data_IF_782393429679
#
_entry.id   IF_782393429679
#
_cell.length_a   1.000
_cell.length_b   1.000
_cell.length_c   1.000
_cell.angle_alpha   90.00
_cell.angle_beta   90.00
_cell.angle_gamma   90.00
#
_symmetry.space_group_name_H-M   'P 1'
#
loop_
_entity.id
_entity.type
_entity.pdbx_description
1 polymer ?
#
# COMPACT_ATOMS: atom_id res chain seq x y z
N UNK A 1 -35.50 -56.49 86.61
CA UNK A 1 -34.82 -58.16 86.02
C UNK A 1 -34.04 -57.77 85.03
N UNK A 2 -32.86 -58.69 85.04
CA UNK A 2 -31.33 -58.26 84.08
C UNK A 2 -31.85 -58.27 82.32
N UNK A 3 -30.97 -57.79 81.93
CA UNK A 3 -29.16 -57.61 81.89
C UNK A 3 -28.84 -56.59 81.04
N UNK A 4 -27.16 -55.95 80.98
CA UNK A 4 -26.40 -56.02 80.82
C UNK A 4 -26.27 -56.18 79.07
N UNK A 5 -25.31 -55.12 78.44
CA UNK A 5 -24.33 -55.23 77.86
C UNK A 5 -23.65 -53.85 77.27
N UNK A 6 -21.98 -54.05 77.31
CA UNK A 6 -21.24 -53.34 75.84
C UNK A 6 -20.64 -51.84 76.01
N UNK A 7 -20.29 -51.02 76.83
CA UNK A 7 -19.25 -49.97 75.90
C UNK A 7 -18.78 -50.19 74.89
N UNK A 8 -19.17 -49.11 74.24
CA UNK A 8 -18.54 -48.96 72.39
C UNK A 8 -17.25 -48.26 72.85
N UNK A 9 -16.08 -48.30 72.31
CA UNK A 9 -15.01 -46.93 72.30
C UNK A 9 -15.49 -46.22 71.05
N UNK A 10 -14.87 -44.77 71.03
CA UNK A 10 -15.29 -43.81 70.11
C UNK A 10 -13.94 -44.30 68.65
N UNK A 11 -14.34 -44.12 67.80
CA UNK A 11 -13.92 -44.02 66.76
C UNK A 11 -12.88 -42.72 66.24
N UNK A 12 -11.42 -42.83 66.09
CA UNK A 12 -10.54 -41.81 65.76
C UNK A 12 -11.01 -40.81 64.57
N UNK A 13 -11.05 -39.48 64.75
CA UNK A 13 -11.23 -38.97 63.25
C UNK A 13 -9.97 -38.84 62.76
N UNK A 14 -9.65 -39.59 61.83
CA UNK A 14 -8.76 -39.38 60.52
C UNK A 14 -8.84 -38.31 59.94
N UNK A 15 -7.82 -36.65 59.92
CA UNK A 15 -8.43 -35.77 59.04
C UNK A 15 -7.92 -36.45 57.39
N UNK A 16 -8.69 -36.41 56.34
CA UNK A 16 -8.49 -36.53 55.00
C UNK A 16 -7.89 -35.15 55.03
N UNK A 17 -6.78 -34.88 54.31
CA UNK A 17 -6.59 -33.88 53.85
C UNK A 17 -6.90 -33.84 51.95
N UNK A 18 -8.15 -33.35 52.04
CA UNK A 18 -8.14 -33.06 50.57
C UNK A 18 -7.26 -31.84 49.66
N UNK A 19 -5.97 -32.67 49.08
CA UNK A 19 -5.72 -31.74 47.91
C UNK A 19 -6.43 -31.41 46.89
N UNK A 20 -7.04 -29.85 47.02
CA UNK A 20 -7.00 -29.43 46.06
C UNK A 20 -6.63 -29.14 44.75
N UNK A 21 -6.28 -30.22 44.00
CA UNK A 21 -5.43 -30.19 42.69
C UNK A 21 -6.43 -29.03 41.77
N UNK A 22 -5.92 -27.58 41.43
CA UNK A 22 -6.70 -26.87 40.77
C UNK A 22 -6.25 -26.72 39.29
N UNK A 23 -7.02 -28.03 38.74
CA UNK A 23 -6.64 -27.81 37.21
C UNK A 23 -6.78 -26.39 36.84
N UNK A 24 -6.42 -25.97 36.53
CA UNK A 24 -6.43 -24.51 35.57
C UNK A 24 -6.25 -25.63 34.16
N UNK A 25 -7.64 -24.85 33.80
CA UNK A 25 -8.11 -25.42 32.30
C UNK A 25 -7.83 -23.83 32.02
N UNK A 26 -5.87 -23.91 31.11
CA UNK A 26 -6.12 -22.81 30.35
C UNK A 26 -6.53 -23.07 28.92
N UNK A 27 -7.76 -22.34 29.13
CA UNK A 27 -8.77 -21.35 28.00
C UNK A 27 -7.79 -20.81 26.91
N UNK A 28 -6.82 -21.72 26.03
CA UNK A 28 -6.15 -21.32 24.48
C UNK A 28 -7.41 -20.47 23.83
N UNK A 29 -7.18 -19.31 24.22
CA UNK A 29 -8.14 -18.11 23.26
C UNK A 29 -7.27 -18.59 21.81
N UNK A 30 -8.00 -18.76 20.99
CA UNK A 30 -7.19 -19.11 19.96
C UNK A 30 -6.91 -17.34 19.53
N UNK A 31 -5.32 -16.87 19.52
CA UNK A 31 -5.14 -16.10 18.88
C UNK A 31 -5.32 -15.77 17.63
N UNK A 32 -6.13 -15.01 16.88
CA UNK A 32 -6.95 -14.84 15.70
C UNK A 32 -5.46 -14.24 14.96
N UNK A 33 -5.41 -15.22 14.27
CA UNK A 33 -3.56 -15.36 13.73
C UNK A 33 -4.13 -14.09 12.18
N UNK A 34 -4.82 -13.55 12.38
CA UNK A 34 -4.41 -11.96 11.18
C UNK A 34 -3.09 -11.62 10.74
N UNK A 35 -2.97 -11.86 9.71
CA UNK A 35 -1.52 -10.88 9.56
C UNK A 35 -1.27 -9.70 9.83
N UNK A 36 -0.24 -9.46 10.78
CA UNK A 36 -0.29 -7.88 10.95
C UNK A 36 -0.48 -7.20 10.01
N UNK A 37 -1.01 -5.99 10.47
CA UNK A 37 -1.93 -4.88 9.30
C UNK A 37 -0.47 -4.40 8.68
N UNK A 38 -0.45 -3.93 7.37
CA UNK A 38 0.98 -3.20 6.90
C UNK A 38 1.45 -2.25 7.84
N UNK A 39 2.60 -2.23 7.97
CA UNK A 39 3.28 -1.18 8.71
C UNK A 39 3.19 0.38 8.09
N UNK A 40 2.18 0.96 8.56
CA UNK A 40 1.91 2.31 8.00
C UNK A 40 2.36 3.57 8.69
N UNK A 41 3.36 4.43 7.60
CA UNK A 41 3.93 5.82 8.14
C UNK A 41 2.68 6.43 8.38
N UNK A 42 3.68 8.39 8.64
CA UNK A 42 2.36 9.13 8.46
C UNK A 42 2.00 9.95 6.78
N UNK A 43 0.65 10.55 6.99
CA UNK A 43 0.39 10.99 6.21
C UNK A 43 1.39 11.37 5.28
N UNK A 44 1.59 11.12 4.07
CA UNK A 44 2.58 11.89 2.85
C UNK A 44 1.89 12.64 1.79
N UNK A 45 0.33 12.45 1.70
CA UNK A 45 -0.73 13.49 1.08
C UNK A 45 -2.18 13.17 1.74
N UNK A 46 -2.65 14.53 1.60
CA UNK A 46 -3.95 14.31 2.39
C UNK A 46 -5.23 15.44 1.38
N UNK A 47 -6.44 15.30 1.16
CA UNK A 47 -7.05 16.27 1.10
C UNK A 47 -8.77 16.07 1.82
N UNK A 48 -8.90 17.15 2.56
CA UNK A 48 -10.07 16.96 3.86
C UNK A 48 -11.12 17.57 3.14
N UNK A 49 -10.89 18.00 2.16
CA UNK A 49 -12.18 19.15 1.80
C UNK A 49 -13.20 19.77 3.05
N UNK A 50 -12.56 20.45 3.37
CA UNK A 50 -13.20 21.51 4.54
C UNK A 50 -13.45 22.81 3.94
N UNK A 51 -13.34 22.91 2.31
CA UNK A 51 -13.63 24.56 1.96
C UNK A 51 -15.03 24.56 2.16
N UNK A 52 -15.44 25.81 1.74
CA UNK A 52 -16.78 26.65 1.93
C UNK A 52 -17.97 26.00 0.58
N UNK A 53 -18.87 26.26 0.63
CA UNK A 53 -19.87 25.87 -0.12
C UNK A 53 -19.63 26.22 -1.62
N UNK A 54 -19.62 25.61 -2.61
CA UNK A 54 -19.51 26.32 -3.98
C UNK A 54 -17.81 26.41 -4.25
N UNK A 55 -17.01 25.89 -3.40
CA UNK A 55 -16.06 26.22 -4.01
C UNK A 55 -15.44 25.35 -4.61
N UNK A 56 -14.79 25.59 -5.85
CA UNK A 56 -14.21 24.85 -7.00
C UNK A 56 -13.07 23.69 -6.62
N UNK A 57 -12.93 22.79 -7.16
CA UNK A 57 -11.91 21.77 -6.42
C UNK A 57 -10.69 22.32 -6.46
N UNK A 58 -9.64 22.28 -5.72
CA UNK A 58 -7.99 22.52 -5.53
C UNK A 58 -6.88 21.73 -6.50
N UNK A 59 -7.17 22.77 -7.50
CA UNK A 59 -6.65 22.26 -9.02
C UNK A 59 -4.63 22.35 -8.13
N UNK A 60 -4.30 22.77 -7.66
CA UNK A 60 -2.74 22.09 -7.08
C UNK A 60 -2.55 21.02 -6.80
N UNK A 61 -4.02 20.54 -6.59
CA UNK A 61 -3.70 18.65 -5.60
C UNK A 61 -4.58 17.93 -6.74
N UNK A 62 -5.66 18.49 -7.56
CA UNK A 62 -6.41 17.53 -8.44
C UNK A 62 -6.28 18.00 -9.68
N UNK A 63 -6.04 17.27 -10.82
CA UNK A 63 -6.30 17.75 -12.12
C UNK A 63 -8.24 16.83 -12.55
N UNK A 64 -8.71 17.48 -13.95
CA UNK A 64 -10.01 17.07 -14.30
C UNK A 64 -9.33 15.91 -15.79
N UNK A 65 -9.73 14.99 -16.24
CA UNK A 65 -10.35 13.62 -17.22
C UNK A 65 -11.60 14.49 -17.62
N UNK A 66 -11.97 15.64 -18.99
CA UNK A 66 -12.76 15.58 -19.72
C UNK A 66 -13.21 14.77 -21.08
N UNK A 67 -13.81 14.87 -21.07
CA UNK A 67 -14.70 13.86 -22.44
C UNK A 67 -16.08 13.06 -21.92
N UNK A 68 -16.24 12.19 -23.06
CA UNK A 68 -17.35 11.11 -23.32
C UNK A 68 -16.75 10.66 -24.17
N UNK A 69 -15.44 9.86 -24.16
CA UNK A 69 -15.39 8.79 -25.61
C UNK A 69 -15.78 7.47 -25.23
N UNK A 70 -16.36 7.16 -23.60
CA UNK A 70 -16.20 6.03 -23.28
C UNK A 70 -15.91 5.28 -22.06
N UNK A 71 -14.57 5.86 -22.48
CA UNK A 71 -13.43 5.51 -20.99
C UNK A 71 -12.85 4.00 -21.25
N UNK A 72 -13.25 3.44 -22.37
CA UNK A 72 -12.56 1.91 -22.38
C UNK A 72 -13.54 0.74 -22.09
N UNK A 73 -15.15 1.19 -21.28
CA UNK A 73 -16.07 0.23 -20.85
C UNK A 73 -17.35 0.86 -21.33
N UNK A 74 -17.32 1.89 -22.46
CA UNK A 74 -18.70 2.21 -23.28
C UNK A 74 -19.14 2.70 -22.18
N UNK A 75 -18.68 3.83 -21.87
CA UNK A 75 -19.41 4.61 -20.41
C UNK A 75 -20.43 5.70 -20.96
N UNK A 76 -21.32 6.43 -20.16
CA UNK A 76 -22.41 6.98 -20.60
C UNK A 76 -21.77 8.28 -20.79
N UNK A 77 -21.19 8.99 -19.75
CA UNK A 77 -21.25 10.34 -19.03
C UNK A 77 -20.31 10.85 -19.91
N UNK A 78 -20.48 12.13 -19.93
CA UNK A 78 -19.41 13.45 -20.13
C UNK A 78 -18.74 13.76 -19.01
N UNK A 79 -17.40 13.74 -18.82
CA UNK A 79 -16.48 13.82 -17.65
C UNK A 79 -16.74 15.96 -17.87
N UNK A 80 -16.72 16.29 -16.88
CA UNK A 80 -16.27 17.47 -16.78
C UNK A 80 -15.65 18.52 -15.92
N UNK A 81 -15.13 19.81 -15.76
CA UNK A 81 -14.49 20.52 -14.69
C UNK A 81 -15.30 21.41 -14.15
N UNK A 82 -16.53 21.16 -14.04
CA UNK A 82 -17.66 22.42 -13.57
C UNK A 82 -17.96 21.96 -12.12
N UNK A 83 -18.27 22.86 -11.38
CA UNK A 83 -18.71 22.79 -10.32
C UNK A 83 -20.04 22.87 -10.26
N UNK A 84 -20.86 22.21 -11.17
CA UNK A 84 -22.23 21.66 -11.36
C UNK A 84 -22.31 20.20 -10.78
N UNK A 85 -20.59 19.46 -11.24
CA UNK A 85 -20.33 17.87 -10.97
C UNK A 85 -19.09 17.90 -10.36
N UNK A 86 -18.32 18.99 -9.84
CA UNK A 86 -17.36 18.50 -8.47
C UNK A 86 -17.52 19.84 -7.68
N UNK A 87 -18.12 20.09 -6.86
CA UNK A 87 -17.55 21.05 -5.78
C UNK A 87 -17.54 20.49 -4.31
N UNK A 88 -16.99 21.82 -3.48
CA UNK A 88 -17.09 21.92 -1.81
C UNK A 88 -18.67 21.85 -1.59
N UNK A 89 -18.78 20.94 -0.74
CA UNK A 89 -20.48 21.30 -0.30
C UNK A 89 -20.43 22.32 1.31
N UNK A 90 -19.32 22.54 1.98
CA UNK A 90 -19.21 23.11 2.96
C UNK A 90 -19.53 22.73 4.30
N UNK A 91 -19.41 21.42 4.16
CA UNK A 91 -19.88 20.15 5.51
C UNK A 91 -19.23 19.20 5.41
N UNK A 92 -18.20 19.95 4.63
CA UNK A 92 -16.47 18.99 5.09
C UNK A 92 -16.35 17.67 4.03
N UNK A 93 -16.74 17.72 2.84
CA UNK A 93 -17.12 16.89 1.24
C UNK A 93 -16.72 17.95 0.13
N UNK A 94 -16.01 16.70 -0.28
CA UNK A 94 -16.15 17.16 -1.88
C UNK A 94 -17.22 16.25 -2.72
N UNK A 95 -18.21 16.90 -2.87
CA UNK A 95 -19.14 15.91 -3.75
C UNK A 95 -19.26 16.15 -5.72
N UNK A 96 -18.99 14.83 -5.80
CA UNK A 96 -19.07 14.18 -7.37
C UNK A 96 -20.53 13.98 -7.35
N UNK A 97 -21.16 14.53 -8.96
CA UNK A 97 -22.26 14.65 -9.16
C UNK A 97 -22.39 14.49 -10.33
N UNK A 98 -23.33 13.01 -10.54
CA UNK A 98 -23.53 12.57 -11.33
C UNK A 98 -25.05 13.14 -12.28
N UNK A 99 -25.20 13.70 -13.37
CA UNK A 99 -26.63 14.71 -13.82
C UNK A 99 -27.27 13.67 -15.04
N UNK A 100 -28.56 13.76 -15.47
CA UNK A 100 -28.94 13.53 -16.90
C UNK A 100 -29.13 15.13 -17.21
N UNK A 101 -27.89 15.87 -17.78
CA UNK A 101 -28.17 16.84 -18.30
C UNK A 101 -27.10 17.18 -19.34
N UNK A 102 -27.35 18.18 -20.38
CA UNK A 102 -26.35 18.41 -21.50
C UNK A 102 -26.35 19.77 -21.94
N UNK A 103 -25.68 20.83 -20.75
CA UNK A 103 -25.43 22.14 -20.99
C UNK A 103 -25.43 22.61 -21.90
N UNK A 104 -23.76 22.16 -22.70
CA UNK A 104 -22.86 22.63 -24.11
C UNK A 104 -23.19 21.69 -24.67
N UNK A 105 -24.38 21.13 -24.96
CA UNK A 105 -24.49 20.36 -26.43
C UNK A 105 -23.43 19.33 -26.51
N UNK A 106 -22.64 18.96 -25.47
CA UNK A 106 -21.38 18.22 -25.58
C UNK A 106 -21.81 16.63 -26.66
N UNK A 107 -20.71 16.28 -27.12
CA UNK A 107 -20.75 15.26 -28.07
C UNK A 107 -20.21 14.05 -27.51
N UNK A 108 -20.58 12.93 -27.26
CA UNK A 108 -19.87 11.58 -26.74
C UNK A 108 -20.09 10.70 -27.81
N UNK A 109 -19.25 9.76 -27.84
CA UNK A 109 -19.13 8.34 -28.67
C UNK A 109 -20.13 7.84 -29.12
N UNK A 110 -21.50 8.09 -28.76
CA UNK A 110 -22.70 7.67 -28.82
C UNK A 110 -23.61 8.92 -29.53
N UNK A 111 -22.80 9.96 -29.96
CA UNK A 111 -23.55 11.20 -30.30
C UNK A 111 -24.31 11.91 -29.21
N UNK A 112 -25.20 13.05 -29.13
CA UNK A 112 -25.71 13.61 -28.07
C UNK A 112 -25.20 13.06 -26.72
N UNK A 113 -24.68 13.91 -25.73
CA UNK A 113 -24.22 13.46 -24.55
C UNK A 113 -25.56 13.83 -23.72
N UNK A 114 -25.93 12.40 -22.55
CA UNK A 114 -27.49 12.70 -22.12
C UNK A 114 -26.81 12.85 -20.37
N UNK A 115 -25.93 12.67 -20.40
CA UNK A 115 -25.06 12.54 -18.91
C UNK A 115 -23.97 13.27 -18.68
N UNK A 116 -23.71 14.47 -17.59
CA UNK A 116 -22.36 14.70 -17.12
C UNK A 116 -22.09 14.38 -15.86
N UNK A 117 -20.57 14.00 -15.35
CA UNK A 117 -20.63 13.67 -14.12
C UNK A 117 -18.73 14.28 -14.17
N UNK A 118 -17.92 13.97 -13.07
CA UNK A 118 -16.56 14.29 -13.21
C UNK A 118 -15.48 13.39 -13.29
N UNK A 119 -14.44 13.55 -13.31
CA UNK A 119 -13.48 11.92 -12.89
C UNK A 119 -12.07 13.41 -12.86
N UNK A 120 -11.56 13.28 -11.16
CA UNK A 120 -10.73 14.12 -10.81
C UNK A 120 -9.10 12.89 -10.62
N UNK A 121 -7.99 13.72 -10.79
CA UNK A 121 -6.65 12.84 -10.68
C UNK A 121 -5.94 13.21 -10.25
N UNK A 122 -4.85 12.61 -9.49
CA UNK A 122 -3.69 12.98 -9.11
C UNK A 122 -2.39 13.08 -10.12
N UNK A 123 -2.42 12.72 -11.19
CA UNK A 123 -1.37 12.10 -12.13
C UNK A 123 -0.12 13.52 -11.90
N UNK A 124 -0.47 14.45 -11.68
CA UNK A 124 0.44 15.75 -11.97
C UNK A 124 0.69 16.30 -11.05
N UNK A 125 0.04 15.93 -9.88
CA UNK A 125 0.24 16.79 -8.52
C UNK A 125 0.93 15.86 -7.32
N UNK A 126 0.50 14.49 -7.91
CA UNK A 126 1.20 13.24 -6.31
C UNK A 126 0.85 12.33 -7.14
N UNK A 127 2.08 11.57 -6.90
CA UNK A 127 2.35 10.34 -7.58
C UNK A 127 3.07 9.25 -5.95
N UNK A 128 2.52 8.10 -5.92
CA UNK A 128 3.18 7.20 -4.46
C UNK A 128 3.33 5.83 -5.06
N UNK A 129 4.46 5.15 -4.60
CA UNK A 129 4.58 3.86 -4.23
C UNK A 129 4.58 3.25 -3.05
N UNK A 130 3.91 2.47 -2.76
CA UNK A 130 3.44 1.84 -1.41
C UNK A 130 2.87 2.69 -0.54
N UNK A 131 2.53 1.92 1.11
CA UNK A 131 1.67 2.55 1.86
C UNK A 131 -0.22 2.32 1.84
N UNK A 132 -0.40 3.55 2.36
CA UNK A 132 -1.87 3.35 3.09
C UNK A 132 -2.84 4.15 1.98
N UNK A 133 -3.40 3.63 1.30
CA UNK A 133 -4.54 4.44 0.38
C UNK A 133 -5.69 4.28 0.61
N UNK A 134 -6.58 5.79 1.34
CA UNK A 134 -7.65 5.65 2.34
C UNK A 134 -8.41 6.77 1.92
N UNK A 135 -9.70 5.92 1.68
CA UNK A 135 -10.49 7.08 1.44
C UNK A 135 -11.89 6.95 2.19
N UNK A 136 -12.69 7.83 2.86
CA UNK A 136 -13.92 8.24 3.77
C UNK A 136 -15.02 8.54 2.79
N UNK A 137 -16.08 7.61 2.00
CA UNK A 137 -17.08 8.00 1.09
C UNK A 137 -17.79 7.42 1.23
N UNK A 138 -19.59 7.88 0.95
CA UNK A 138 -20.75 7.87 0.74
C UNK A 138 -21.25 7.57 -0.69
N UNK A 139 -21.19 6.66 -1.11
CA UNK A 139 -21.62 6.36 -2.21
C UNK A 139 -22.63 6.68 -2.73
N UNK A 140 -23.25 6.78 -4.39
CA UNK A 140 -24.62 6.99 -4.51
C UNK A 140 -25.19 5.41 -4.86
N UNK A 141 -26.54 5.33 -5.89
CA UNK A 141 -27.02 3.97 -5.89
C UNK A 141 -28.27 3.95 -7.28
N UNK A 142 -28.23 3.32 -7.51
CA UNK A 142 -29.09 3.12 -8.69
C UNK A 142 -28.56 2.60 -10.00
N UNK A 143 -28.90 1.59 -10.44
CA UNK A 143 -29.06 0.69 -11.62
C UNK A 143 -28.05 1.79 -13.03
N UNK A 144 -27.12 1.31 -13.01
CA UNK A 144 -26.12 1.75 -14.24
C UNK A 144 -25.48 2.95 -13.60
N UNK A 145 -25.14 3.29 -12.14
CA UNK A 145 -24.41 3.95 -11.64
C UNK A 145 -23.21 3.47 -11.05
N UNK A 146 -22.10 3.93 -11.20
CA UNK A 146 -20.25 3.31 -10.88
C UNK A 146 -19.61 4.41 -10.31
N UNK A 147 -19.70 4.42 -8.92
CA UNK A 147 -18.55 5.08 -8.35
C UNK A 147 -17.54 4.63 -8.19
N UNK A 148 -15.84 5.08 -8.15
CA UNK A 148 -14.99 4.39 -7.98
C UNK A 148 -14.05 5.29 -7.57
N UNK A 149 -12.99 4.90 -6.43
CA UNK A 149 -11.90 5.45 -5.78
C UNK A 149 -10.57 4.44 -5.89
N UNK A 150 -9.59 4.92 -7.22
CA UNK A 150 -8.80 3.81 -8.04
C UNK A 150 -7.01 4.32 -8.06
N UNK A 151 -6.87 3.73 -8.51
CA UNK A 151 -5.00 4.27 -8.92
C UNK A 151 -4.84 3.47 -10.25
N UNK A 152 -3.87 4.73 -11.10
CA UNK A 152 -3.02 4.22 -12.06
C UNK A 152 -1.86 4.09 -12.02
N UNK A 153 -0.57 3.52 -12.79
CA UNK A 153 0.76 3.92 -12.83
C UNK A 153 0.91 4.92 -13.64
N UNK A 154 2.07 5.29 -12.89
CA UNK A 154 2.47 6.84 -13.59
C UNK A 154 2.98 7.11 -14.44
N UNK A 155 3.50 5.87 -15.43
CA UNK A 155 4.28 5.51 -16.26
C UNK A 155 3.14 4.95 -17.62
N UNK A 156 1.65 5.25 -17.13
CA UNK A 156 0.44 5.01 -18.05
C UNK A 156 0.71 5.74 -19.31
N UNK A 157 1.22 6.94 -19.49
CA UNK A 157 1.50 8.03 -20.53
C UNK A 157 2.44 6.74 -21.80
N UNK A 158 3.17 6.32 -20.36
CA UNK A 158 4.46 5.23 -21.96
C UNK A 158 4.69 4.38 -21.72
N UNK A 159 4.01 3.16 -21.17
CA UNK A 159 3.35 1.87 -21.32
C UNK A 159 2.22 1.43 -21.88
N UNK A 160 1.32 2.69 -21.01
CA UNK A 160 0.06 2.46 -22.06
C UNK A 160 -0.11 1.29 -20.81
N UNK A 161 -2.38 0.75 -20.96
CA UNK A 161 -2.81 -0.03 -20.06
C UNK A 161 -3.11 -1.21 -20.88
N UNK A 162 -2.72 -2.56 -20.28
CA UNK A 162 -2.59 -2.98 -18.79
C UNK A 162 -1.27 -2.81 -18.09
N UNK A 163 -0.06 -2.62 -18.83
CA UNK A 163 1.44 -2.74 -18.68
C UNK A 163 1.51 -1.65 -17.27
N UNK A 164 0.57 -0.10 -17.26
CA UNK A 164 1.24 0.37 -16.33
C UNK A 164 0.80 -0.18 -14.46
N UNK A 165 -0.11 -1.25 -14.95
CA UNK A 165 -1.16 -1.67 -13.37
C UNK A 165 -2.19 -0.65 -13.10
N UNK A 166 -3.32 -1.32 -12.71
CA UNK A 166 -4.25 -0.79 -11.99
C UNK A 166 -4.50 -1.02 -11.02
N UNK A 167 -5.20 -0.22 -9.70
CA UNK A 167 -5.31 -0.70 -8.95
C UNK A 167 -6.73 -0.51 -8.13
N UNK A 168 -8.06 -0.70 -8.31
CA UNK A 168 -9.24 -0.64 -7.91
C UNK A 168 -9.44 -0.74 -6.52
N UNK A 169 -9.10 0.33 -5.82
CA UNK A 169 -9.40 0.50 -4.42
C UNK A 169 -10.84 0.08 -3.64
N UNK A 170 -11.80 0.93 -4.43
CA UNK A 170 -13.37 0.71 -4.34
C UNK A 170 -14.13 0.92 -5.65
N UNK A 171 -14.67 -0.15 -6.11
CA UNK A 171 -15.67 -0.02 -7.10
C UNK A 171 -17.05 -0.49 -6.70
N UNK A 172 -18.31 0.10 -6.61
CA UNK A 172 -19.77 -0.59 -6.73
C UNK A 172 -20.29 -0.11 -7.94
N UNK A 173 -21.12 -1.21 -8.16
CA UNK A 173 -22.54 -1.16 -9.71
C UNK A 173 -23.56 -0.82 -8.71
N UNK A 174 -24.83 0.70 -9.01
CA UNK A 174 -25.26 0.61 -8.04
C UNK A 174 -26.60 -0.57 -7.89
N UNK A 175 -26.38 -1.38 -9.27
CA UNK A 175 -27.35 -2.60 -9.03
C UNK A 175 -27.07 -3.66 -7.69
N UNK A 176 -26.15 -3.39 -7.22
CA UNK A 176 -25.72 -4.22 -6.37
C UNK A 176 -25.00 -3.49 -4.94
N UNK A 177 -26.34 -2.78 -4.25
CA UNK A 177 -26.06 -1.49 -3.40
C UNK A 177 -24.95 -1.95 -2.28
N UNK A 178 -24.77 -2.89 -2.10
CA UNK A 178 -24.47 -3.86 -0.98
C UNK A 178 -22.67 -3.82 -0.80
N UNK A 179 -22.30 -3.99 -1.75
CA UNK A 179 -21.48 -4.60 -2.69
C UNK A 179 -20.53 -3.92 -3.09
N UNK A 180 -18.70 -4.15 -2.28
CA UNK A 180 -17.66 -3.55 -2.84
C UNK A 180 -16.66 -4.40 -3.60
N UNK A 181 -16.32 -3.80 -4.83
CA UNK A 181 -15.13 -4.48 -5.30
C UNK A 181 -13.89 -4.09 -5.61
N UNK A 182 -12.86 -4.98 -4.79
CA UNK A 182 -11.19 -4.24 -5.07
C UNK A 182 -10.79 -5.03 -6.23
N UNK A 183 -9.98 -4.90 -6.85
CA UNK A 183 -9.39 -5.26 -8.24
C UNK A 183 -8.31 -4.79 -8.83
N UNK A 184 -7.37 -5.74 -9.08
CA UNK A 184 -6.44 -5.44 -9.71
C UNK A 184 -6.18 -5.65 -11.34
N UNK A 185 -5.38 -5.08 -11.90
CA UNK A 185 -5.42 -4.98 -13.66
C UNK A 185 -3.97 -4.83 -13.79
N UNK A 186 -3.15 -5.67 -14.68
CA UNK A 186 -1.95 -6.12 -15.29
C UNK A 186 -1.55 -6.83 -16.24
N UNK A 187 -0.34 -7.03 -16.67
CA UNK A 187 -0.24 -8.13 -18.37
C UNK A 187 -0.81 -9.34 -17.64
N UNK A 188 -2.29 -9.77 -18.60
CA UNK A 188 -2.30 -11.11 -18.53
C UNK A 188 -3.33 -11.55 -17.57
N UNK A 189 -3.73 -10.15 -16.71
CA UNK A 189 -4.65 -10.39 -15.49
C UNK A 189 -6.09 -8.87 -15.97
N UNK A 190 -6.63 -8.66 -16.79
CA UNK A 190 -7.16 -7.09 -17.17
C UNK A 190 -8.43 -7.37 -17.71
N UNK A 191 -8.92 -5.70 -17.61
CA UNK A 191 -10.05 -5.88 -18.35
C UNK A 191 -11.19 -6.96 -17.01
N UNK A 192 -11.94 -7.68 -18.21
CA UNK A 192 -13.46 -9.50 -17.05
C UNK A 192 -12.22 -9.90 -16.50
N UNK A 193 -10.75 -10.35 -16.60
CA UNK A 193 -9.78 -10.89 -16.30
C UNK A 193 -9.05 -10.30 -15.20
N UNK A 194 -9.16 -9.40 -14.66
CA UNK A 194 -8.30 -8.97 -13.67
C UNK A 194 -8.32 -9.38 -12.16
N UNK A 195 -7.79 -9.88 -11.32
CA UNK A 195 -7.91 -10.18 -10.04
C UNK A 195 -8.99 -9.76 -9.05
N UNK A 196 -10.10 -9.89 -9.05
CA UNK A 196 -10.95 -9.43 -8.32
C UNK A 196 -11.44 -10.05 -6.69
N UNK A 197 -11.63 -9.33 -5.57
CA UNK A 197 -12.51 -9.85 -4.08
C UNK A 197 -13.27 -8.74 -4.16
N UNK A 198 -14.46 -9.59 -3.37
CA UNK A 198 -15.79 -8.55 -3.09
C UNK A 198 -15.85 -8.86 -1.56
N UNK A 199 -16.76 -7.62 -1.54
CA UNK A 199 -17.22 -7.69 0.30
C UNK A 199 -19.07 -7.40 0.31
N UNK A 200 -19.92 -7.91 0.65
CA UNK A 200 -20.99 -7.89 0.87
C UNK A 200 -21.32 -7.66 2.54
N UNK A 201 -22.15 -6.21 2.32
CA UNK A 201 -22.48 -6.06 3.86
C UNK A 201 -23.62 -6.10 4.07
N UNK A 202 -24.81 -6.27 5.07
CA UNK A 202 -26.25 -6.27 5.43
C UNK A 202 -26.64 -4.90 4.92
N UNK A 203 -26.21 -3.81 4.48
CA UNK A 203 -27.14 -2.45 4.71
C UNK A 203 -26.49 -1.48 3.46
N UNK A 204 -27.02 -1.33 2.29
CA UNK A 204 -26.86 -0.80 1.23
C UNK A 204 -25.36 0.29 1.74
N UNK A 205 -24.10 0.05 1.25
CA UNK A 205 -23.06 0.82 1.37
C UNK A 205 -23.51 2.39 0.89
N UNK A 206 -24.38 3.04 0.15
CA UNK A 206 -25.03 4.26 -0.07
C UNK A 206 -25.51 4.69 1.21
N UNK A 207 -26.20 4.30 2.01
CA UNK A 207 -26.70 4.94 3.13
C UNK A 207 -26.00 5.18 4.37
N UNK A 208 -24.79 5.31 4.42
CA UNK A 208 -23.56 6.15 4.90
C UNK A 208 -22.37 6.01 4.67
N UNK A 209 -21.44 7.05 5.25
CA UNK A 209 -20.17 6.90 4.87
C UNK A 209 -19.19 5.71 5.59
N UNK A 210 -18.37 4.88 4.05
CA UNK A 210 -17.50 3.98 4.68
C UNK A 210 -15.86 4.30 4.27
N UNK A 211 -15.26 3.95 5.27
CA UNK A 211 -13.71 3.72 4.90
C UNK A 211 -13.34 3.01 4.00
N UNK A 212 -12.89 3.37 2.67
CA UNK A 212 -11.70 2.52 1.59
C UNK A 212 -10.82 2.53 1.92
N UNK A 213 -9.92 0.98 1.22
CA UNK A 213 -8.68 1.47 2.02
C UNK A 213 -7.83 0.12 1.20
N UNK A 214 -7.13 0.48 0.73
CA UNK A 214 -5.62 -0.67 0.15
C UNK A 214 -4.47 -0.52 1.33
N UNK A 215 -3.53 -1.08 2.14
CA UNK A 215 -2.65 -1.20 2.06
C UNK A 215 -1.44 -2.00 1.28
N UNK A 216 -0.96 -1.25 0.62
CA UNK A 216 -0.07 -1.90 -0.44
C UNK A 216 1.72 -1.69 0.33
N UNK A 217 1.78 -2.97 -0.10
CA UNK A 217 3.33 -3.15 0.53
C UNK A 217 4.05 -3.46 -0.56
N UNK A 218 5.64 -3.85 -0.61
CA UNK A 218 5.99 -4.68 -1.63
C UNK A 218 5.25 -5.85 -1.60
N UNK A 219 5.01 -6.38 -3.37
CA UNK A 219 4.58 -7.99 -3.56
C UNK A 219 3.03 -8.10 -2.25
N UNK A 220 2.56 -6.97 -1.77
CA UNK A 220 1.46 -7.44 -1.60
C UNK A 220 0.09 -6.32 -1.20
N UNK A 221 -0.73 -6.43 -1.88
CA UNK A 221 -1.87 -5.40 -2.06
C UNK A 221 -3.08 -6.23 -1.10
N UNK A 222 -3.54 -5.08 -0.27
CA UNK A 222 -4.63 -5.91 0.66
C UNK A 222 -6.06 -4.56 1.04
N UNK A 223 -6.92 -4.88 0.41
CA UNK A 223 -8.30 -4.13 0.75
C UNK A 223 -8.92 -4.17 1.96
N UNK A 224 -9.66 -3.51 2.67
CA UNK A 224 -10.79 -3.26 3.31
C UNK A 224 -11.57 -2.28 3.33
N UNK A 225 -12.64 -2.65 4.01
CA UNK A 225 -13.52 -1.58 4.13
C UNK A 225 -14.02 -1.99 5.93
N UNK A 226 -14.31 -0.39 6.39
CA UNK A 226 -14.39 -0.30 7.60
C UNK A 226 -13.23 -0.93 8.18
N UNK A 227 -12.05 -0.87 7.88
CA UNK A 227 -10.94 -1.39 8.66
C UNK A 227 -10.90 -2.84 8.82
N UNK A 228 -11.94 -3.82 8.12
CA UNK A 228 -11.94 -5.16 7.82
C UNK A 228 -11.72 -5.58 6.13
N UNK A 229 -10.57 -6.40 6.38
CA UNK A 229 -9.63 -7.05 5.15
C UNK A 229 -11.09 -8.13 4.56
N UNK A 230 -11.10 -7.79 3.16
CA UNK A 230 -11.91 -8.86 2.09
C UNK A 230 -11.44 -9.31 0.92
N UNK A 231 -9.89 -8.80 0.38
CA UNK A 231 -9.30 -9.42 -0.74
C UNK A 231 -7.43 -8.84 0.15
N UNK A 232 -7.02 -9.61 -0.82
CA UNK A 232 -5.83 -9.84 -0.79
C UNK A 232 -4.13 -10.58 -1.74
N UNK A 233 -3.84 -9.69 -2.47
CA UNK A 233 -3.36 -9.79 -3.74
C UNK A 233 -1.72 -9.88 -3.43
N UNK A 234 -0.76 -11.14 -3.87
CA UNK A 234 0.49 -11.06 -4.16
C UNK A 234 1.02 -11.53 -5.09
N UNK A 235 2.36 -11.48 -5.73
CA UNK A 235 2.81 -12.33 -7.03
C UNK A 235 2.61 -13.58 -7.06
N UNK A 236 2.03 -14.94 -6.42
CA UNK A 236 1.96 -16.00 -6.47
C UNK A 236 0.62 -15.78 -6.84
N UNK A 237 -0.60 -14.77 -6.90
CA UNK A 237 -2.14 -15.51 -7.42
C UNK A 237 -1.91 -15.06 -8.81
N UNK A 238 -0.68 -14.57 -9.51
CA UNK A 238 -0.80 -13.80 -10.45
C UNK A 238 -0.35 -15.15 -11.81
N UNK A 239 -0.20 -16.32 -11.46
CA UNK A 239 -0.50 -17.49 -12.40
C UNK A 239 1.16 -17.41 -13.26
N UNK A 240 2.05 -16.69 -12.27
CA UNK A 240 2.89 -16.73 -13.42
C UNK A 240 3.47 -15.15 -14.09
N UNK A 241 2.40 -14.66 -14.40
CA UNK A 241 2.08 -13.38 -14.86
C UNK A 241 3.04 -12.07 -13.67
N UNK A 242 3.38 -11.12 -14.71
CA UNK A 242 4.37 -9.95 -14.34
C UNK A 242 3.42 -9.28 -13.27
N UNK A 243 4.13 -8.97 -11.98
CA UNK A 243 3.53 -8.30 -11.06
C UNK A 243 4.15 -6.85 -11.99
N UNK A 244 3.50 -5.66 -11.90
CA UNK A 244 3.23 -4.57 -12.23
C UNK A 244 3.18 -3.68 -10.93
N UNK A 245 3.02 -3.83 -9.89
CA UNK A 245 2.86 -2.84 -8.72
C UNK A 245 3.91 -2.29 -7.94
N UNK A 246 5.27 -2.39 -8.34
CA UNK A 246 6.48 -1.86 -7.86
C UNK A 246 7.22 -0.66 -7.88
N UNK A 247 6.18 0.26 -8.65
CA UNK A 247 6.41 1.41 -9.07
C UNK A 247 5.37 2.61 -8.71
N UNK A 248 5.32 4.02 -8.98
CA UNK A 248 4.47 4.96 -8.21
C UNK A 248 3.47 5.20 -9.04
N UNK A 249 2.06 5.04 -8.31
CA UNK A 249 0.38 5.32 -8.88
C UNK A 249 -0.11 6.40 -8.62
N UNK A 250 -0.94 6.82 -9.29
CA UNK A 250 -1.52 8.23 -8.99
C UNK A 250 -3.19 7.94 -8.81
N UNK A 251 -3.47 8.95 -8.10
CA UNK A 251 -5.10 8.36 -7.34
C UNK A 251 -6.45 8.73 -8.19
N UNK A 252 -7.37 8.03 -8.51
CA UNK A 252 -8.39 9.00 -9.16
C UNK A 252 -10.15 8.88 -8.35
N UNK A 253 -10.85 9.44 -8.43
CA UNK A 253 -11.92 9.61 -8.38
C UNK A 253 -12.84 9.75 -9.58
N UNK A 254 -14.40 9.03 -9.46
CA UNK A 254 -15.12 9.22 -10.33
C UNK A 254 -16.28 8.51 -9.99
N UNK A 255 -17.31 9.55 -10.59
CA UNK A 255 -19.04 8.16 -11.01
C UNK A 255 -19.06 8.03 -12.44
N UNK A 256 -18.81 6.97 -12.96
CA UNK A 256 -19.43 6.86 -14.23
C UNK A 256 -20.85 6.53 -14.29
N UNK A 257 -21.21 6.72 -15.71
CA UNK A 257 -23.06 6.59 -15.74
C UNK A 257 -23.31 5.59 -17.05
N UNK A 258 -23.41 4.85 -16.75
CA UNK A 258 -23.51 3.36 -17.44
C UNK A 258 -22.31 2.50 -17.93
N UNK A 259 -21.98 1.64 -19.01
CA UNK A 259 -21.23 0.98 -19.34
C UNK A 259 -21.32 -0.65 -19.24
N UNK A 260 -20.40 -1.95 -19.84
CA UNK A 260 -20.53 -3.29 -19.92
C UNK A 260 -20.78 -3.57 -18.90
N UNK A 261 -20.19 -3.27 -17.53
CA UNK A 261 -20.10 -3.86 -16.39
C UNK A 261 -21.29 -3.35 -15.20
N UNK A 262 -22.04 -1.98 -15.07
CA UNK A 262 -22.68 -1.51 -14.76
C UNK A 262 -23.76 -1.97 -15.22
N UNK A 263 -23.89 -2.22 -16.35
CA UNK A 263 -25.41 -1.84 -17.30
C UNK A 263 -25.16 -0.22 -17.30
N UNK A 264 -26.80 0.38 -17.95
CA UNK A 264 -27.18 1.18 -18.23
C UNK A 264 -28.27 1.70 -17.57
N UNK A 265 -28.39 3.15 -16.97
CA UNK A 265 -29.40 3.90 -16.32
C UNK A 265 -30.74 3.10 -16.73
N UNK A 266 -32.11 2.76 -16.00
CA UNK A 266 -33.18 2.72 -16.59
C UNK A 266 -33.97 3.64 -15.85
N UNK A 267 -35.76 3.04 -15.64
CA UNK A 267 -36.29 3.68 -15.23
C UNK A 267 -36.43 4.09 -13.64
N UNK A 268 -35.76 3.22 -13.00
CA UNK A 268 -35.42 3.33 -11.62
C UNK A 268 -33.85 4.01 -11.09
N UNK A 269 -33.19 4.37 -12.10
CA UNK A 269 -32.48 5.01 -11.75
C UNK A 269 -32.63 6.89 -11.37
N UNK A 270 -32.51 7.44 -10.29
CA UNK A 270 -32.94 8.58 -10.26
C UNK A 270 -31.77 9.31 -10.51
N UNK A 271 -31.81 10.77 -11.05
CA UNK A 271 -30.84 11.74 -10.93
C UNK A 271 -31.01 13.04 -10.24
N UNK A 272 -30.53 14.16 -9.91
CA UNK A 272 -28.76 13.35 -9.43
C UNK A 272 -28.17 12.47 -9.13
N UNK A 273 -27.22 11.99 -9.11
CA UNK A 273 -26.44 10.98 -8.28
C UNK A 273 -25.28 11.54 -7.34
N UNK A 274 -25.03 11.22 -6.27
CA UNK A 274 -23.79 12.00 -5.29
C UNK A 274 -22.69 11.22 -5.08
N UNK A 275 -21.53 11.21 -5.29
CA UNK A 275 -20.61 10.76 -3.95
C UNK A 275 -20.06 11.76 -3.58
N UNK A 276 -20.20 11.88 -1.74
CA UNK A 276 -19.88 12.25 -1.15
C UNK A 276 -18.16 11.86 -0.30
N UNK A 277 -17.36 12.54 -0.59
CA UNK A 277 -16.38 12.21 -0.26
C UNK A 277 -15.39 13.34 0.43
N UNK A 278 -15.51 12.54 2.35
CA UNK A 278 -15.41 13.56 3.31
C UNK A 278 -13.54 13.39 3.17
N UNK A 279 -12.55 12.71 3.05
CA UNK A 279 -11.16 12.65 2.88
C UNK A 279 -10.51 11.96 2.01
N UNK A 280 -9.60 12.68 1.67
CA UNK A 280 -8.56 10.84 0.70
C UNK A 280 -7.60 11.31 1.18
N UNK A 281 -6.78 9.95 2.01
CA UNK A 281 -5.26 10.20 2.48
C UNK A 281 -4.27 9.17 1.69
N UNK A 282 -3.11 9.56 1.52
CA UNK A 282 -2.05 8.46 1.68
C UNK A 282 -1.47 8.65 2.33
N UNK A 283 -0.59 7.31 3.05
CA UNK A 283 0.05 7.53 4.46
C UNK A 283 1.69 6.93 3.92
N UNK A 284 2.33 7.38 3.94
CA UNK A 284 3.79 6.06 3.75
C UNK A 284 3.77 5.12 4.41
N UNK A 285 4.42 3.98 3.67
CA UNK A 285 4.46 2.75 4.39
C UNK A 285 5.99 3.22 5.33
N UNK A 286 5.65 2.73 6.70
CA UNK A 286 7.00 2.86 7.36
C UNK A 286 6.75 1.32 7.89
N UNK A 287 7.81 0.34 7.13
CA UNK A 287 8.04 -1.06 7.51
C UNK A 287 8.72 -0.95 9.21
N UNK A 288 7.89 -1.15 9.68
CA UNK A 288 7.92 -1.75 11.57
C UNK A 288 8.27 -3.03 11.28
N UNK A 289 8.94 -3.23 12.21
CA UNK A 289 9.59 -4.38 13.12
C UNK A 289 9.68 -5.74 12.27
N UNK A 290 8.87 -6.29 10.94
CA UNK A 290 9.23 -7.27 10.86
C UNK A 290 10.82 -7.97 10.41
N UNK A 291 10.32 -9.24 10.75
CA UNK A 291 12.09 -10.22 9.89
C UNK A 291 12.14 -9.72 8.22
N UNK A 292 13.03 -9.61 7.97
CA UNK A 292 13.52 -9.60 6.16
C UNK A 292 13.16 -11.08 5.92
N UNK A 293 13.04 -10.77 4.74
CA UNK A 293 12.54 -11.96 3.39
C UNK A 293 13.53 -12.97 3.67
N UNK A 294 13.01 -14.44 3.82
CA UNK A 294 14.07 -15.32 4.37
C UNK A 294 14.89 -15.41 3.38
N UNK A 295 15.94 -15.34 3.90
CA UNK A 295 17.75 -15.81 3.28
C UNK A 295 18.40 -13.98 2.82
N UNK A 296 17.48 -13.34 3.71
CA UNK A 296 17.98 -11.97 3.75
C UNK A 296 18.14 -11.15 4.95
N UNK A 297 18.95 -10.24 5.25
CA UNK A 297 19.13 -9.48 6.42
C UNK A 297 19.53 -7.73 6.31
N UNK A 298 18.85 -7.05 7.25
CA UNK A 298 19.25 -6.10 7.17
C UNK A 298 20.72 -5.52 7.77
N UNK A 299 21.36 -4.81 6.76
CA UNK A 299 23.02 -4.48 7.56
C UNK A 299 22.84 -2.72 7.83
N UNK A 300 22.61 -2.76 9.49
CA UNK A 300 22.14 -1.89 10.81
C UNK A 300 24.13 -1.24 11.08
N UNK A 301 23.93 -0.09 11.06
CA UNK A 301 24.87 1.06 11.41
C UNK A 301 24.65 0.67 12.75
N UNK A 302 26.34 1.11 13.09
CA UNK A 302 26.13 1.14 15.11
C UNK A 302 26.25 2.66 15.33
N UNK A 303 26.17 3.65 14.70
CA UNK A 303 26.55 5.14 14.59
C UNK A 303 24.63 5.83 15.04
N UNK A 304 24.16 5.55 14.11
CA UNK A 304 22.80 5.93 13.53
C UNK A 304 21.65 4.83 14.03
N UNK A 305 21.90 3.43 14.02
CA UNK A 305 20.72 2.57 14.22
C UNK A 305 20.02 2.51 12.96
N UNK A 306 20.06 2.75 12.04
CA UNK A 306 19.75 3.19 10.58
C UNK A 306 19.94 1.68 9.85
N UNK A 307 19.45 1.57 8.77
CA UNK A 307 20.05 0.30 7.92
C UNK A 307 20.50 0.93 6.29
N UNK A 308 21.20 0.07 5.51
CA UNK A 308 21.91 0.85 4.50
C UNK A 308 20.57 0.15 3.36
N UNK A 309 19.92 1.04 2.62
CA UNK A 309 18.78 1.25 2.17
C UNK A 309 19.02 1.77 0.22
N UNK A 310 18.41 1.15 -0.45
CA UNK A 310 18.11 1.78 -1.93
C UNK A 310 17.22 2.81 -1.70
N UNK A 311 17.92 3.96 -1.97
CA UNK A 311 16.86 5.02 -2.23
C UNK A 311 15.19 4.99 -2.65
N UNK A 312 14.46 5.21 -1.88
CA UNK A 312 12.68 5.03 -2.99
C UNK A 312 12.74 3.69 -3.12
N UNK A 313 13.67 2.64 -2.47
CA UNK A 313 13.47 1.32 -3.06
C UNK A 313 13.38 1.12 -4.96
N UNK A 314 13.94 2.36 -5.53
CA UNK A 314 14.24 2.33 -6.76
C UNK A 314 15.50 1.66 -7.30
N UNK A 315 15.46 0.53 -7.72
CA UNK A 315 16.82 -0.60 -8.51
C UNK A 315 17.74 -0.01 -9.48
N UNK A 316 17.49 1.55 -9.75
CA UNK A 316 18.52 2.29 -10.60
C UNK A 316 19.98 1.89 -10.89
N UNK A 317 20.60 1.42 -11.95
CA UNK A 317 21.91 1.13 -11.87
C UNK A 317 22.48 2.75 -11.74
N UNK A 318 23.74 3.24 -10.82
CA UNK A 318 24.10 4.33 -10.18
C UNK A 318 23.47 4.80 -8.82
N UNK A 319 22.19 4.10 -8.54
CA UNK A 319 21.44 4.48 -7.37
C UNK A 319 22.48 4.29 -5.63
N UNK A 320 22.42 5.89 -5.40
CA UNK A 320 24.02 6.42 -4.42
C UNK A 320 23.35 5.76 -2.98
N UNK A 321 23.80 4.84 -2.69
CA UNK A 321 23.09 4.13 -1.32
C UNK A 321 23.06 5.26 -0.19
N UNK A 322 22.17 4.24 0.54
CA UNK A 322 22.17 5.73 1.81
C UNK A 322 21.96 5.29 3.40
N UNK A 323 22.26 5.73 4.02
CA UNK A 323 21.16 5.14 5.63
C UNK A 323 19.72 5.77 5.73
N UNK A 324 18.67 4.65 6.15
CA UNK A 324 17.64 5.26 6.08
C UNK A 324 17.12 4.35 7.66
N UNK A 325 16.00 4.73 8.41
CA UNK A 325 15.00 3.95 9.46
C UNK A 325 14.89 2.20 8.87
N UNK A 326 15.58 1.79 9.83
CA UNK A 326 15.17 0.06 9.36
C UNK A 326 13.97 -0.18 9.51
N UNK A 327 13.80 -1.10 8.22
CA UNK A 327 12.77 -1.41 7.68
C UNK A 327 12.77 -2.90 6.82
N UNK A 328 11.40 -3.27 6.37
CA UNK A 328 12.08 -4.38 5.65
C UNK A 328 11.72 -4.74 4.12
N UNK A 329 11.45 -3.29 3.97
CA UNK A 329 11.31 -3.63 2.43
C UNK A 329 12.30 -4.21 1.63
N UNK A 330 12.43 -4.47 0.04
CA UNK A 330 13.56 -5.29 -0.61
C UNK A 330 14.49 -3.96 -0.85
N UNK A 331 14.50 -2.61 -0.39
CA UNK A 331 15.88 -2.32 -0.45
C UNK A 331 16.55 -1.50 0.56
N UNK A 332 16.22 -2.71 1.71
CA UNK A 332 17.31 -2.92 2.90
C UNK A 332 17.33 -4.43 3.18
N UNK A 333 16.55 -5.15 2.56
CA UNK A 333 16.71 -6.94 2.31
C UNK A 333 18.13 -6.82 1.67
N UNK A 334 19.60 -7.65 2.41
CA UNK A 334 20.75 -7.65 1.73
C UNK A 334 20.19 -9.43 1.57
N UNK A 335 21.31 -9.87 0.76
CA UNK A 335 21.81 -11.32 0.51
C UNK A 335 23.51 -11.17 0.83
N UNK A 336 24.14 -11.42 1.48
CA UNK A 336 25.45 -11.85 1.65
C UNK A 336 25.55 -13.53 1.12
N UNK A 337 26.13 -12.69 -0.99
CA UNK A 337 26.06 -14.20 -1.63
C UNK A 337 27.56 -14.90 -1.34
N UNK A 338 27.50 -16.21 -2.24
CA UNK A 338 28.76 -16.60 -1.64
C UNK A 338 30.15 -16.45 -2.21
N UNK A 339 30.00 -15.81 -3.72
CA UNK A 339 30.69 -14.95 -4.25
C UNK A 339 31.40 -13.74 -3.70
N UNK A 340 30.49 -13.62 -2.33
CA UNK A 340 31.34 -12.29 -1.70
C UNK A 340 30.45 -10.93 -2.27
N UNK A 341 29.55 -10.80 -3.10
CA UNK A 341 28.63 -9.55 -3.30
C UNK A 341 27.34 -9.60 -2.41
N UNK A 342 27.40 -8.45 -1.87
CA UNK A 342 25.68 -7.82 -1.26
C UNK A 342 25.27 -7.81 -2.67
N UNK A 343 24.04 -8.22 -2.00
CA UNK A 343 22.77 -8.08 -3.26
C UNK A 343 21.25 -7.96 -2.21
N UNK A 344 20.88 -6.98 -3.47
CA UNK A 344 19.17 -6.36 -3.03
C UNK A 344 18.53 -5.56 -3.66
N UNK A 345 17.26 -6.54 -4.11
CA UNK A 345 16.36 -6.13 -5.13
C UNK A 345 17.06 -5.97 -6.97
N UNK A 346 17.69 -7.24 -6.94
CA UNK A 346 18.31 -7.77 -7.84
C UNK A 346 19.29 -7.39 -8.52
N UNK A 347 20.15 -6.18 -7.86
CA UNK A 347 21.22 -5.27 -7.89
C UNK A 347 22.36 -5.88 -7.19
N UNK A 348 23.37 -5.19 -7.04
CA UNK A 348 24.46 -5.45 -6.16
C UNK A 348 25.67 -4.62 -5.75
N UNK A 349 25.44 -4.13 -4.23
CA UNK A 349 26.41 -2.83 -3.96
C UNK A 349 27.50 -2.45 -4.91
N UNK A 350 28.21 -1.41 -5.00
CA UNK A 350 29.34 -1.36 -5.94
C UNK A 350 29.63 -0.33 -5.19
N UNK A 351 31.22 -0.16 -5.38
CA UNK A 351 32.30 1.35 -5.45
C UNK A 351 32.16 1.55 -6.84
N UNK A 352 31.39 2.91 -7.15
CA UNK A 352 31.29 3.56 -8.28
C UNK A 352 32.50 3.43 -9.49
N UNK A 353 31.97 3.54 -10.44
CA UNK A 353 33.14 2.99 -11.16
C UNK A 353 34.39 1.95 -10.80
N UNK A 354 34.69 1.24 -10.28
CA UNK A 354 34.99 0.55 -9.17
C UNK A 354 36.67 1.30 -8.50
N UNK A 355 35.85 2.54 -8.18
CA UNK A 355 36.83 3.16 -7.65
C UNK A 355 37.71 2.78 -5.67
N UNK A 356 38.43 3.23 -5.97
CA UNK A 356 39.45 2.36 -4.75
C UNK A 356 39.87 3.53 -3.91
N UNK A 357 39.50 5.27 -3.65
CA UNK A 357 39.80 5.88 -3.09
C UNK A 357 38.93 6.54 -1.78
N UNK A 358 39.36 6.79 -1.04
CA UNK A 358 38.55 7.69 0.23
C UNK A 358 37.60 8.69 -0.96
N UNK A 359 36.09 8.54 -0.54
CA UNK A 359 35.58 9.42 -0.61
C UNK A 359 34.45 8.54 -2.16
N UNK A 360 34.95 7.56 -2.85
CA UNK A 360 34.54 7.08 -3.61
C UNK A 360 33.15 6.49 -3.02
N UNK A 361 32.12 6.95 -3.71
CA UNK A 361 30.92 6.70 -3.46
C UNK A 361 30.30 5.12 -4.09
N UNK A 362 29.59 4.54 -2.90
CA UNK A 362 29.13 3.19 -2.73
C UNK A 362 27.37 3.63 -3.13
N UNK A 363 27.08 3.18 -4.12
CA UNK A 363 26.22 2.56 -4.79
C UNK A 363 25.28 1.19 -5.54
N UNK A 364 24.52 1.30 -6.19
CA UNK A 364 24.12 0.10 -6.78
C UNK A 364 24.19 -0.31 -8.31
N UNK A 365 24.66 -1.06 -8.50
CA UNK A 365 25.12 -1.44 -9.91
C UNK A 365 24.20 -3.00 -10.41
N UNK A 366 23.88 -2.77 -11.44
CA UNK A 366 23.87 -4.90 -12.26
C UNK A 366 24.99 -5.38 -11.64
N UNK A 367 24.46 -6.84 -11.06
CA UNK A 367 25.72 -7.71 -10.91
C UNK A 367 26.50 -7.81 -11.78
N UNK A 368 27.67 -7.47 -11.89
CA UNK A 368 28.47 -7.97 -13.46
C UNK A 368 29.73 -8.59 -13.61
N UNK A 369 29.88 -9.10 -12.05
CA UNK A 369 31.22 -10.21 -11.87
C UNK A 369 32.43 -9.65 -11.32
N UNK A 370 32.30 -7.79 -11.55
CA UNK A 370 33.61 -7.02 -11.59
C UNK A 370 33.92 -7.60 -9.76
N UNK A 371 35.28 -7.72 -9.57
CA UNK A 371 35.44 -7.69 -8.29
C UNK A 371 35.56 -6.57 -7.08
N UNK A 372 35.62 -5.84 -7.68
CA UNK A 372 35.01 -4.41 -6.91
C UNK A 372 33.40 -4.73 -6.27
N UNK A 373 32.65 -5.66 -7.09
CA UNK A 373 31.94 -5.93 -5.75
C UNK A 373 31.62 -6.71 -4.77
N UNK A 374 32.47 -7.23 -4.83
CA UNK A 374 32.80 -7.64 -3.26
C UNK A 374 33.27 -7.50 -2.09
N UNK A 375 32.16 -7.64 -1.41
CA UNK A 375 32.38 -6.95 0.29
C UNK A 375 32.89 -8.34 1.30
N UNK A 376 33.15 -8.00 2.36
CA UNK A 376 33.39 -8.84 3.83
C UNK A 376 33.07 -7.92 5.00
N UNK A 377 32.00 -8.53 5.67
CA UNK A 377 31.54 -8.01 6.65
C UNK A 377 32.20 -9.10 8.03
N UNK A 378 33.30 -8.14 8.54
CA UNK A 378 34.02 -8.56 9.56
C UNK A 378 33.42 -8.75 11.21
N UNK A 379 34.06 -9.70 12.12
CA UNK A 379 33.72 -9.87 13.29
C UNK A 379 33.69 -8.48 14.05
N UNK A 380 34.36 -7.60 13.85
CA UNK A 380 34.41 -6.20 14.13
C UNK A 380 33.46 -5.51 13.85
N UNK A 381 32.59 -5.36 12.71
CA UNK A 381 31.68 -4.65 11.92
C UNK A 381 32.09 -4.11 11.33
N UNK A 382 33.44 -4.14 10.25
CA UNK A 382 33.96 -3.79 9.36
C UNK A 382 33.04 -4.25 7.78
N UNK A 383 32.67 -3.16 7.22
CA UNK A 383 31.94 -3.83 6.07
C UNK A 383 32.88 -3.42 5.29
N UNK A 384 33.73 -4.32 4.59
CA UNK A 384 35.27 -4.06 3.47
C UNK A 384 35.06 -4.62 2.32
N UNK A 385 34.76 -3.28 1.97
CA UNK A 385 35.03 -3.52 -0.01
C UNK A 385 36.77 -4.65 0.00
N UNK A 386 36.73 -5.69 -1.03
CA UNK A 386 38.04 -6.65 -1.24
C UNK A 386 38.62 -5.97 -1.99
N UNK A 387 38.49 -4.92 -2.96
CA UNK A 387 39.37 -4.69 -3.89
C UNK A 387 40.00 -3.43 -3.23
N UNK A 388 39.95 -2.37 -2.73
CA UNK A 388 39.90 -1.48 -2.10
C UNK A 388 40.42 -1.38 -0.81
N UNK A 389 40.28 -2.09 -0.33
CA UNK A 389 40.76 -2.65 1.24
C UNK A 389 40.31 -1.56 2.31
N UNK A 390 39.24 -0.73 2.01
CA UNK A 390 38.64 0.41 2.89
C UNK A 390 37.09 -0.11 3.04
N UNK A 391 36.34 0.21 3.93
CA UNK A 391 35.45 0.55 4.49
C UNK A 391 34.28 1.46 3.52
N UNK A 392 32.94 0.84 4.02
CA UNK A 392 32.02 1.62 3.76
C UNK A 392 31.66 2.30 5.01
N UNK A 393 31.64 3.36 4.76
CA UNK A 393 31.23 4.47 5.91
C UNK A 393 30.60 5.35 5.55
N UNK A 394 29.46 5.90 6.38
CA UNK A 394 28.60 7.24 6.14
C UNK A 394 29.20 8.27 6.20
N UNK A 395 29.43 9.03 4.97
CA UNK A 395 30.02 9.94 5.01
C UNK A 395 29.46 11.42 6.03
N UNK A 396 30.44 12.16 6.52
CA UNK A 396 31.00 13.12 7.00
C UNK A 396 29.95 12.87 8.77
N UNK A 397 30.16 11.16 9.11
CA UNK A 397 29.27 10.62 9.99
C UNK A 397 27.98 11.10 10.34
N UNK A 398 27.09 11.20 9.05
CA UNK A 398 25.64 11.49 9.33
C UNK A 398 25.03 10.41 9.85
N UNK A 399 24.29 10.93 10.62
CA UNK A 399 23.18 10.26 11.41
C UNK A 399 21.97 10.26 11.51
N UNK A 400 21.08 10.90 10.46
CA UNK A 400 20.16 11.06 9.71
C UNK A 400 19.56 10.51 8.40
N UNK A 401 18.27 9.93 8.22
CA UNK A 401 18.14 9.34 6.84
C UNK A 401 18.50 10.00 6.03
N UNK A 402 18.85 9.72 4.83
CA UNK A 402 19.75 9.83 3.52
C UNK A 402 20.96 10.08 3.67
N UNK A 403 21.81 10.40 5.32
CA UNK A 403 23.10 10.15 5.22
C UNK A 403 23.72 9.00 4.04
N UNK A 404 24.47 9.35 3.23
CA UNK A 404 25.52 8.83 1.99
C UNK A 404 26.38 7.98 2.03
N UNK A 405 26.50 6.63 1.49
CA UNK A 405 27.50 6.07 1.44
C UNK A 405 28.82 5.89 1.06
N UNK A 406 30.10 5.80 1.16
CA UNK A 406 31.19 5.92 0.55
C UNK A 406 32.66 4.87 1.30
N UNK A 407 33.21 4.81 0.41
CA UNK A 407 34.93 4.21 0.69
C UNK A 407 35.52 4.93 1.31
N UNK A 408 35.97 4.48 2.76
CA UNK A 408 37.20 5.02 3.24
C UNK A 408 38.00 4.24 4.21
N UNK A 409 39.16 4.77 4.40
CA UNK A 409 40.32 4.03 5.35
C UNK A 409 39.47 3.50 6.37
N UNK A 410 39.51 2.23 6.92
CA UNK A 410 39.04 1.57 8.30
C UNK A 410 39.90 2.04 9.44
N UNK A 411 38.75 3.27 10.08
CA UNK A 411 39.18 4.28 10.94
C UNK A 411 38.49 3.21 12.24
N UNK A 412 38.13 2.06 12.69
CA UNK A 412 36.86 1.84 13.71
C UNK A 412 35.99 2.41 13.73
N UNK A 413 35.82 3.79 13.42
CA UNK A 413 34.98 4.78 13.77
C UNK A 413 33.43 4.47 13.80
N UNK A 414 32.64 4.12 14.61
CA UNK A 414 31.29 3.95 14.88
C UNK A 414 30.46 4.04 13.34
N UNK A 415 30.33 5.23 12.27
CA UNK A 415 30.20 5.08 11.40
C UNK A 415 30.03 4.17 9.89
N UNK A 416 31.27 3.40 10.62
CA UNK A 416 31.79 2.53 9.97
C UNK A 416 31.88 1.06 10.16
N UNK A 417 31.04 0.85 11.80
CA UNK A 417 30.39 -0.14 11.48
C UNK A 417 29.35 -0.42 11.48
N UNK A 418 29.19 -2.36 11.00
CA UNK A 418 27.78 -2.78 10.86
C UNK A 418 27.83 -4.01 11.23
N UNK A 419 26.46 -3.96 11.58
CA UNK A 419 25.78 -5.49 12.14
C UNK A 419 24.78 -6.37 11.10
N UNK A 420 24.30 -7.38 11.11
CA UNK A 420 23.29 -8.24 10.84
C UNK A 420 22.23 -7.86 11.53
N UNK A 421 20.96 -7.60 10.92
CA UNK A 421 19.75 -7.09 12.12
C UNK A 421 18.24 -7.91 11.52
#
# INVERSE_FOLDING_TARGET
MFPIRNRRRPPALALAGAALVAATVALAVPVDSRPAEAAIGGITWQDEFNAAAGTPVDQSRWRFDIGGNGWGNNERQYYTNSTSNAVHDGQGNLVITARRENPANYQCHYGRCEYTSARLLTAATFTQAYGRFEARIKIPRGQGIWPAFWMLGNDMGSVGWPNAGEIDVMENIGREPNTVYGTIHGPGYSGAGGITGSRTIAAPLADAFHTYRVDWEPNSIVWYLDGVEYHRVDPARLGGNRWVFDHPFFMILNVAVGGNWPGYPDASTQFPQQMLVDYVRASGYTSGGGEPAPGTTRIRGAASGRCIDIPGANPVDGAKLQIWDCNTTAAQAWTFAADGTLRAMGKCMDPAWAGTANGTEVNLVSCNGNPAQRFNLTAAGDLVNLSANRCVDVRDRVTANGGRLQLWDCTGAANQKWSRA
#
